data_IF_181033349378
#
_entry.id   IF_181033349378
#
_cell.length_a   1.000
_cell.length_b   1.000
_cell.length_c   1.000
_cell.angle_alpha   90.00
_cell.angle_beta   90.00
_cell.angle_gamma   90.00
#
_symmetry.space_group_name_H-M   'P 1'
#
loop_
_entity.id
_entity.type
_entity.pdbx_description
1 polymer ?
#
# COMPACT_ATOMS: atom_id res chain seq x y z
N UNK A 1 -9.44 -22.28 -6.52
CA UNK A 1 -8.99 -20.56 -6.80
C UNK A 1 -9.27 -19.54 -5.91
N UNK A 2 -8.59 -18.96 -4.77
CA UNK A 2 -8.64 -18.14 -3.99
C UNK A 2 -9.39 -16.86 -4.63
N UNK A 3 -10.35 -16.31 -5.01
CA UNK A 3 -10.41 -14.99 -5.31
C UNK A 3 -10.49 -13.54 -4.91
N UNK A 4 -9.29 -13.19 -4.81
CA UNK A 4 -8.78 -11.96 -4.11
C UNK A 4 -10.18 -11.19 -4.07
N UNK A 5 -10.46 -10.99 -2.79
CA UNK A 5 -12.23 -10.26 -3.07
C UNK A 5 -11.62 -8.42 -3.21
N UNK A 6 -11.61 -8.02 -4.22
CA UNK A 6 -11.61 -6.30 -4.96
C UNK A 6 -11.55 -5.31 -4.13
N UNK A 7 -12.58 -5.45 -2.96
CA UNK A 7 -12.81 -4.39 -1.97
C UNK A 7 -12.07 -4.85 -0.64
N UNK A 8 -11.33 -5.67 -0.84
CA UNK A 8 -10.33 -5.54 0.16
C UNK A 8 -9.37 -4.64 0.30
N UNK A 9 -8.72 -4.93 -1.19
CA UNK A 9 -7.95 -4.28 -1.72
C UNK A 9 -7.66 -2.24 -1.79
N UNK A 10 -8.98 -2.44 -2.25
CA UNK A 10 -9.62 -1.06 -1.96
C UNK A 10 -9.72 -0.28 -0.52
N UNK A 11 -10.02 -0.88 0.14
CA UNK A 11 -9.93 -0.49 1.41
C UNK A 11 -8.58 0.01 2.47
N UNK A 12 -7.76 -0.68 2.21
CA UNK A 12 -6.17 -0.43 2.36
C UNK A 12 -6.05 0.42 1.55
N UNK A 13 -5.93 0.70 -0.18
CA UNK A 13 -5.58 2.03 -0.61
C UNK A 13 -6.14 3.00 -0.27
N UNK A 14 -7.45 3.29 0.06
CA UNK A 14 -8.35 4.11 0.54
C UNK A 14 -7.61 4.61 1.84
N UNK A 15 -7.64 4.08 2.78
CA UNK A 15 -6.88 4.45 4.30
C UNK A 15 -5.60 4.65 4.00
N UNK A 16 -4.53 3.90 3.30
CA UNK A 16 -3.47 4.72 2.96
C UNK A 16 -3.48 5.94 2.09
N UNK A 17 -4.25 6.52 1.52
CA UNK A 17 -4.05 7.87 0.91
C UNK A 17 -4.83 8.59 1.98
N UNK A 18 -5.51 8.82 2.76
CA UNK A 18 -5.94 9.25 3.63
C UNK A 18 -5.21 9.57 4.65
N UNK A 19 -4.38 8.79 5.11
CA UNK A 19 -2.74 8.84 6.57
C UNK A 19 -2.25 9.72 5.34
N UNK A 20 -1.91 9.30 4.26
CA UNK A 20 -0.73 9.95 3.42
C UNK A 20 -1.27 11.54 3.52
N UNK A 21 -2.43 11.74 3.13
CA UNK A 21 -2.89 12.92 2.52
C UNK A 21 -2.77 13.91 3.93
N UNK A 22 -3.33 13.60 5.04
CA UNK A 22 -3.09 14.25 6.23
C UNK A 22 -1.51 14.71 7.07
N UNK A 23 -0.62 13.60 6.59
CA UNK A 23 0.83 13.92 7.14
C UNK A 23 1.73 14.54 6.12
N UNK A 24 1.30 14.55 4.88
CA UNK A 24 2.39 15.10 3.95
C UNK A 24 1.70 16.92 3.14
N UNK A 25 0.45 16.78 3.76
CA UNK A 25 -0.17 18.13 3.44
C UNK A 25 -0.55 18.28 2.52
N UNK A 26 -0.29 17.43 1.73
CA UNK A 26 -0.40 16.89 -0.21
C UNK A 26 -1.52 15.97 -0.26
N UNK A 27 -2.32 16.10 -1.59
CA UNK A 27 -3.49 15.39 -2.06
C UNK A 27 -2.54 13.84 -3.11
N UNK A 28 -2.58 13.35 -2.53
CA UNK A 28 -1.53 11.76 -3.45
C UNK A 28 -2.35 11.32 -4.38
N UNK A 29 -1.80 11.48 -5.40
CA UNK A 29 -2.51 10.96 -7.22
C UNK A 29 -2.51 9.43 -6.88
N UNK A 30 -3.93 8.73 -6.70
CA UNK A 30 -3.52 7.61 -6.85
C UNK A 30 -3.82 7.21 -8.44
N UNK A 31 -2.74 5.85 -8.54
CA UNK A 31 -2.64 5.25 -9.97
C UNK A 31 -3.47 3.93 -9.78
N UNK A 32 -3.90 3.28 -10.82
CA UNK A 32 -4.42 2.28 -11.37
C UNK A 32 -4.50 0.77 -10.66
N UNK A 33 -5.00 0.39 -9.96
CA UNK A 33 -4.50 -0.94 -9.02
C UNK A 33 -4.07 -2.22 -9.99
N UNK A 34 -3.22 -3.06 -10.03
CA UNK A 34 -2.71 -3.92 -10.94
C UNK A 34 -1.86 -5.07 -9.87
N UNK A 35 -2.18 -6.54 -10.34
CA UNK A 35 -1.88 -7.47 -9.66
C UNK A 35 -0.60 -7.50 -10.60
N UNK A 36 0.58 -6.98 -10.15
CA UNK A 36 2.29 -6.99 -10.76
C UNK A 36 3.18 -7.88 -9.64
N UNK A 37 3.71 -8.88 -10.52
CA UNK A 37 4.56 -9.41 -9.46
C UNK A 37 6.25 -8.39 -9.31
N UNK A 38 6.18 -7.95 -7.98
CA UNK A 38 7.46 -6.73 -8.20
C UNK A 38 8.37 -7.23 -7.92
N UNK A 39 8.93 -7.03 -8.95
CA UNK A 39 10.50 -7.24 -9.33
C UNK A 39 11.08 -6.02 -8.35
N UNK A 40 12.09 -6.61 -7.34
CA UNK A 40 12.09 -5.49 -5.96
C UNK A 40 13.58 -4.75 -6.77
N UNK A 41 13.17 -3.73 -7.37
CA UNK A 41 14.36 -2.81 -8.19
C UNK A 41 14.79 -1.51 -7.81
N UNK A 42 14.16 -1.10 -7.34
CA UNK A 42 14.24 0.41 -6.39
C UNK A 42 14.54 0.65 -4.92
N UNK A 43 15.55 1.44 -4.81
CA UNK A 43 15.49 2.03 -3.13
C UNK A 43 14.43 2.24 -2.13
N UNK A 44 13.69 1.36 -2.00
CA UNK A 44 12.07 1.49 -1.40
C UNK A 44 12.28 1.44 0.52
N UNK A 45 11.77 2.42 1.28
CA UNK A 45 11.30 2.54 2.50
C UNK A 45 10.14 1.51 2.61
N UNK A 46 10.21 0.55 3.59
CA UNK A 46 8.64 -0.39 3.11
C UNK A 46 8.55 -0.47 5.10
N UNK A 47 6.91 -0.13 5.03
CA UNK A 47 6.04 -1.00 5.99
C UNK A 47 5.53 -1.95 5.86
N UNK A 48 5.84 -3.00 6.95
CA UNK A 48 5.40 -4.07 6.83
C UNK A 48 4.26 -4.41 8.20
N UNK A 49 2.89 -4.41 7.54
CA UNK A 49 1.76 -5.21 8.80
C UNK A 49 1.59 -6.04 8.38
N UNK A 50 1.34 -6.94 9.83
CA UNK A 50 1.09 -8.20 9.35
C UNK A 50 -0.86 -7.69 9.69
N UNK A 51 -1.55 -9.18 9.26
CA UNK A 51 -2.84 -9.08 9.63
C UNK A 51 -3.19 -10.47 9.56
N UNK A 52 -4.19 -10.21 10.75
CA UNK A 52 -4.38 -12.16 11.39
C UNK A 52 -6.04 -11.99 11.92
N UNK A 53 -6.56 -13.49 11.82
CA UNK A 53 -8.49 -12.92 11.71
C UNK A 53 -8.53 -14.38 10.70
N UNK A 54 -10.09 -13.95 10.34
CA UNK A 54 -10.65 -15.11 9.38
C UNK A 54 -9.77 -15.20 8.05
N UNK A 55 -8.28 -14.15 7.69
CA UNK A 55 -7.82 -14.00 6.52
C UNK A 55 -6.41 -13.77 7.25
N UNK A 56 -5.45 -14.52 7.15
CA UNK A 56 -3.71 -14.42 7.13
C UNK A 56 -3.50 -13.75 6.75
N UNK A 57 -2.52 -12.77 6.81
CA UNK A 57 -1.66 -12.17 5.37
C UNK A 57 -0.67 -11.07 5.86
N UNK A 58 -0.34 -9.76 4.68
CA UNK A 58 0.11 -8.87 5.42
C UNK A 58 0.22 -7.72 4.23
N UNK A 59 0.13 -6.56 4.35
CA UNK A 59 0.13 -5.83 3.66
C UNK A 59 1.55 -5.19 3.61
N UNK A 60 2.20 -4.87 2.68
CA UNK A 60 3.36 -3.61 2.48
C UNK A 60 2.87 -2.29 1.64
N UNK A 61 3.32 -1.21 2.33
CA UNK A 61 3.56 -0.32 2.14
C UNK A 61 4.49 0.50 1.28
N UNK A 62 4.94 0.12 0.45
CA UNK A 62 6.57 0.86 0.02
C UNK A 62 6.36 2.31 -0.68
N UNK A 63 7.27 2.57 -0.53
CA UNK A 63 7.83 4.53 -0.61
C UNK A 63 9.20 4.61 -1.38
N UNK A 64 8.99 5.64 -2.00
CA UNK A 64 10.56 5.89 -2.21
C UNK A 64 11.49 6.58 -1.09
N UNK A 65 12.60 6.71 -1.36
CA UNK A 65 13.79 7.06 -0.20
C UNK A 65 13.17 8.53 0.16
N UNK A 66 12.93 9.07 -1.36
CA UNK A 66 12.86 10.52 -1.18
C UNK A 66 11.13 11.46 -0.73
N UNK A 67 10.39 9.72 -0.80
CA UNK A 67 9.05 10.73 -0.33
C UNK A 67 9.29 10.24 0.81
N UNK A 68 9.85 9.54 1.71
CA UNK A 68 10.28 9.07 2.67
C UNK A 68 10.69 10.34 4.05
N UNK A 69 11.57 10.86 3.47
CA UNK A 69 12.16 11.73 4.12
C UNK A 69 11.78 12.54 3.89
N UNK A 70 11.13 13.27 3.79
CA UNK A 70 10.01 14.51 3.58
C UNK A 70 9.44 14.95 4.87
#
# INVERSE_FOLDING_TARGET
MSTLHPQLVNSFVTASFSVLGMMVHETPTRGTPTAQFLERTESQVNAVIGVTGAAQGYVTLGMSLTTATK
#
